data_IF_998095329918
#
_entry.id   IF_998095329918
#
_cell.length_a   1.000
_cell.length_b   1.000
_cell.length_c   1.000
_cell.angle_alpha   90.00
_cell.angle_beta   90.00
_cell.angle_gamma   90.00
#
_symmetry.space_group_name_H-M   'P 1'
#
loop_
_entity.id
_entity.type
_entity.pdbx_description
1 polymer ?
#
# COMPACT_ATOMS: atom_id res chain seq x y z
N UNK A 1 34.39 16.35 -1.91
CA UNK A 1 33.51 14.85 -1.50
C UNK A 1 31.94 15.09 -2.18
N UNK A 2 31.43 15.09 -3.50
CA UNK A 2 29.68 15.01 -4.03
C UNK A 2 29.00 14.33 -3.23
N UNK A 3 28.06 14.37 -2.31
CA UNK A 3 27.12 13.58 -1.62
C UNK A 3 26.06 12.87 -3.07
N UNK A 4 26.66 11.58 -2.94
CA UNK A 4 25.65 10.85 -3.71
C UNK A 4 24.28 10.16 -3.15
N UNK A 5 23.84 11.18 -3.72
CA UNK A 5 21.78 10.87 -2.70
C UNK A 5 21.20 10.09 -3.95
N UNK A 6 21.33 8.70 -3.54
CA UNK A 6 20.90 7.86 -4.50
C UNK A 6 19.49 7.19 -4.05
N UNK A 7 18.66 8.15 -3.73
CA UNK A 7 17.16 7.87 -3.40
C UNK A 7 16.21 7.80 -4.58
N UNK A 8 15.69 6.76 -5.13
CA UNK A 8 15.26 5.94 -6.47
C UNK A 8 14.05 7.07 -6.96
N UNK A 9 13.56 7.82 -6.25
CA UNK A 9 12.61 9.03 -6.39
C UNK A 9 13.37 10.01 -7.35
N UNK A 10 14.35 10.40 -7.66
CA UNK A 10 15.19 11.32 -8.10
C UNK A 10 15.72 10.51 -9.21
N UNK A 11 16.11 9.36 -9.12
CA UNK A 11 16.95 9.15 -10.62
C UNK A 11 15.87 8.10 -10.92
N UNK A 12 14.77 7.40 -10.65
CA UNK A 12 14.29 5.98 -11.27
C UNK A 12 14.69 4.95 -11.36
N UNK A 13 15.72 4.67 -11.19
CA UNK A 13 16.84 3.22 -11.17
C UNK A 13 17.76 2.52 -10.03
N UNK A 14 16.18 2.55 -9.26
CA UNK A 14 16.17 1.50 -8.22
C UNK A 14 15.81 0.27 -7.97
N UNK A 15 14.23 0.47 -8.59
CA UNK A 15 13.44 -0.37 -8.59
C UNK A 15 13.06 -0.37 -10.00
N UNK A 16 13.98 -1.65 -10.54
CA UNK A 16 14.11 -1.73 -12.48
C UNK A 16 12.61 -3.10 -12.44
N UNK A 17 12.15 -3.14 -11.52
CA UNK A 17 10.72 -4.09 -11.47
C UNK A 17 9.94 -4.27 -10.92
N UNK A 18 8.60 -4.34 -10.94
CA UNK A 18 7.28 -4.45 -9.85
C UNK A 18 7.34 -5.86 -9.34
N UNK A 19 7.97 -6.78 -9.73
CA UNK A 19 8.01 -8.08 -9.34
C UNK A 19 8.49 -7.73 -7.60
N UNK A 20 7.73 -8.56 -6.77
CA UNK A 20 8.15 -8.59 -5.03
C UNK A 20 9.60 -9.37 -5.03
N UNK A 21 10.61 -9.00 -4.70
CA UNK A 21 11.70 -9.88 -4.18
C UNK A 21 11.55 -10.33 -2.60
N UNK A 22 10.65 -10.19 -2.04
CA UNK A 22 10.52 -10.65 -0.87
C UNK A 22 9.64 -11.61 -0.72
N UNK A 23 9.72 -13.13 0.11
CA UNK A 23 8.89 -13.93 -0.14
C UNK A 23 8.50 -13.88 1.27
N UNK A 24 8.64 -13.19 2.21
CA UNK A 24 7.87 -12.74 3.12
C UNK A 24 6.71 -12.16 3.32
N UNK A 25 6.19 -11.32 2.03
CA UNK A 25 4.51 -10.83 1.94
C UNK A 25 3.80 -12.07 1.69
N UNK A 26 4.37 -13.31 1.45
CA UNK A 26 2.96 -14.13 1.15
C UNK A 26 3.44 -15.69 2.48
N UNK A 27 2.75 -15.25 2.97
CA UNK A 27 2.62 -16.03 4.64
C UNK A 27 1.87 -17.75 4.75
N UNK A 28 0.87 -17.27 4.02
CA UNK A 28 -0.14 -18.44 3.82
C UNK A 28 -1.07 -17.63 2.59
N UNK A 29 -1.90 -19.59 1.95
CA UNK A 29 -2.81 -19.37 1.17
C UNK A 29 -3.31 -18.94 1.34
N UNK A 30 -4.48 -18.19 0.60
CA UNK A 30 -5.76 -16.79 0.47
C UNK A 30 -6.87 -18.51 -0.45
N UNK A 31 -7.93 -18.52 -0.27
CA UNK A 31 -8.80 -18.75 -1.16
C UNK A 31 -9.71 -17.48 -1.53
N UNK A 32 -10.74 -18.07 -2.39
CA UNK A 32 -11.40 -16.62 -2.91
C UNK A 32 -12.41 -16.51 -2.56
N UNK A 33 -12.81 -15.19 -2.25
CA UNK A 33 -13.67 -15.23 -1.72
C UNK A 33 -15.33 -15.82 -2.44
N UNK A 34 -16.29 -16.37 -1.55
CA UNK A 34 -17.40 -17.07 -2.33
C UNK A 34 -18.71 -16.03 -3.26
N UNK A 35 -19.28 -16.29 -4.03
CA UNK A 35 -20.14 -15.85 -4.58
C UNK A 35 -21.11 -14.98 -3.60
N UNK A 36 -21.85 -15.68 -2.86
CA UNK A 36 -22.83 -15.03 -1.90
C UNK A 36 -22.13 -14.63 -0.83
N UNK A 37 -20.49 -13.82 -1.01
CA UNK A 37 -19.87 -12.99 0.33
C UNK A 37 -20.41 -11.86 0.89
N UNK A 38 -20.92 -11.40 2.02
CA UNK A 38 -21.52 -10.26 2.47
C UNK A 38 -19.93 -9.47 3.28
N UNK A 39 -20.51 -8.33 2.67
CA UNK A 39 -19.52 -7.02 3.22
C UNK A 39 -19.76 -6.53 4.76
N UNK A 40 -19.45 -7.34 5.62
CA UNK A 40 -20.08 -6.58 7.04
C UNK A 40 -20.02 -5.36 7.59
N UNK A 41 -18.61 -4.68 7.05
CA UNK A 41 -18.72 -3.44 7.39
C UNK A 41 -18.37 -2.40 6.35
N UNK A 42 -18.10 -1.08 6.14
CA UNK A 42 -17.18 -0.68 5.03
C UNK A 42 -16.03 0.38 5.96
N UNK A 43 -15.87 0.03 7.27
CA UNK A 43 -14.91 1.06 8.06
C UNK A 43 -13.65 0.46 7.32
N UNK A 44 -12.48 1.92 6.86
CA UNK A 44 -11.31 1.59 6.77
C UNK A 44 -9.94 1.42 7.73
N UNK A 45 -9.48 0.86 7.57
CA UNK A 45 -8.69 1.03 8.28
C UNK A 45 -7.32 1.91 7.70
N UNK A 46 -6.16 2.59 8.56
CA UNK A 46 -5.13 3.25 8.13
C UNK A 46 -3.83 2.66 9.05
N UNK A 47 -2.96 2.24 9.05
CA UNK A 47 -1.72 1.96 9.91
C UNK A 47 -0.83 2.76 9.18
N UNK A 48 -0.95 4.28 10.11
CA UNK A 48 0.19 5.41 9.64
C UNK A 48 0.81 5.83 10.99
N UNK A 49 1.95 5.18 11.04
CA UNK A 49 3.07 5.32 12.28
C UNK A 49 3.89 6.43 12.44
N UNK A 50 3.65 7.57 11.07
CA UNK A 50 4.52 8.90 10.87
C UNK A 50 3.43 9.35 10.49
N UNK A 51 3.03 10.50 11.67
CA UNK A 51 2.62 11.76 11.05
C UNK A 51 3.43 13.11 11.53
N UNK A 52 3.26 13.77 10.09
CA UNK A 52 4.19 15.24 10.27
C UNK A 52 2.51 16.27 9.94
N UNK A 53 1.52 15.66 10.01
CA UNK A 53 0.24 17.15 9.62
C UNK A 53 0.18 17.48 8.44
N UNK A 54 -0.38 17.95 8.09
CA UNK A 54 -0.84 19.11 6.76
C UNK A 54 0.51 20.14 6.55
N UNK A 55 0.91 20.18 7.12
CA UNK A 55 2.18 21.54 6.75
C UNK A 55 3.32 20.47 6.60
N UNK A 56 3.16 18.95 6.11
CA UNK A 56 4.71 18.68 5.57
C UNK A 56 4.90 19.14 4.07
N UNK A 57 6.13 19.64 4.20
CA UNK A 57 6.89 19.77 3.09
C UNK A 57 6.67 18.90 1.55
N UNK A 58 6.64 19.28 0.59
CA UNK A 58 6.09 18.66 -0.67
C UNK A 58 7.68 18.10 -0.80
N UNK A 59 7.52 17.07 -1.63
CA UNK A 59 8.90 16.45 -2.41
C UNK A 59 8.39 16.77 -3.82
N UNK A 60 8.63 17.70 -5.02
CA UNK A 60 8.85 18.07 -5.99
C UNK A 60 9.89 16.99 -7.13
N UNK A 61 8.99 16.45 -8.19
CA UNK A 61 9.89 16.15 -9.11
C UNK A 61 9.19 16.28 -10.49
N UNK A 62 9.72 16.79 -10.97
CA UNK A 62 9.73 16.98 -12.31
C UNK A 62 7.73 17.82 -12.92
N UNK A 63 7.92 18.56 -11.30
CA UNK A 63 6.87 19.40 -11.13
C UNK A 63 5.51 18.28 -10.24
N UNK A 64 5.77 17.08 -10.18
CA UNK A 64 4.68 16.16 -9.70
C UNK A 64 5.09 16.69 -7.88
N UNK A 65 3.89 16.36 -7.08
CA UNK A 65 4.53 16.04 -5.95
C UNK A 65 4.22 14.69 -5.59
N UNK A 66 5.47 13.96 -5.48
CA UNK A 66 5.34 12.58 -4.98
C UNK A 66 5.45 12.06 -3.81
N UNK A 67 5.44 13.30 -2.88
CA UNK A 67 4.99 12.63 -1.33
C UNK A 67 3.99 12.45 -1.21
N UNK A 68 3.38 10.86 -0.68
CA UNK A 68 1.53 10.69 -0.34
C UNK A 68 1.79 10.87 1.11
N UNK A 69 2.52 11.58 1.92
CA UNK A 69 2.19 11.36 3.30
C UNK A 69 0.91 12.41 3.42
N UNK A 70 1.32 13.76 2.96
CA UNK A 70 -0.06 14.39 3.11
C UNK A 70 -1.43 14.35 2.56
N UNK A 71 -1.13 12.91 1.61
CA UNK A 71 -2.51 12.63 1.35
C UNK A 71 -3.27 11.55 1.91
N UNK A 72 -2.27 10.73 2.40
CA UNK A 72 -2.80 9.81 3.75
C UNK A 72 -3.21 10.86 5.00
N UNK A 73 -2.85 11.72 5.18
CA UNK A 73 -3.03 12.36 6.25
C UNK A 73 -4.42 13.22 6.17
N UNK A 74 -4.45 13.62 5.08
CA UNK A 74 -5.99 14.11 4.28
C UNK A 74 -7.16 13.01 3.97
N UNK A 75 -7.12 11.93 4.17
CA UNK A 75 -7.71 10.79 4.02
C UNK A 75 -8.27 10.73 5.31
N UNK A 76 -7.27 10.01 6.34
CA UNK A 76 -7.26 9.72 7.20
C UNK A 76 -7.93 10.73 8.36
N UNK A 77 -7.55 12.22 8.15
CA UNK A 77 -8.48 13.32 8.86
C UNK A 77 -10.20 13.31 8.59
N UNK A 78 -10.53 13.15 6.96
CA UNK A 78 -11.32 13.27 6.68
C UNK A 78 -12.02 12.09 7.06
N UNK A 79 -12.09 10.99 6.99
CA UNK A 79 -12.35 9.90 7.20
C UNK A 79 -12.58 10.00 8.50
N UNK A 80 -12.01 10.16 9.68
CA UNK A 80 -11.86 10.12 11.11
C UNK A 80 -13.41 11.10 11.15
N UNK A 81 -13.57 12.33 10.93
CA UNK A 81 -14.68 13.10 11.36
C UNK A 81 -15.77 12.70 10.56
N UNK A 82 -16.02 11.59 9.18
CA UNK A 82 -16.96 11.08 9.23
C UNK A 82 -17.33 9.51 10.04
N UNK A 83 -16.21 9.19 11.12
CA UNK A 83 -16.25 7.99 11.34
C UNK A 83 -16.34 6.86 9.78
N UNK A 84 -16.11 6.61 9.04
CA UNK A 84 -15.63 6.13 7.81
C UNK A 84 -14.36 5.24 8.01
N UNK A 85 -12.91 6.10 9.01
CA UNK A 85 -12.04 5.47 9.17
C UNK A 85 -11.61 5.31 10.51
N UNK A 86 -10.20 4.53 10.56
CA UNK A 86 -9.59 4.19 11.99
C UNK A 86 -8.37 4.45 11.80
N UNK A 87 -7.40 5.01 12.77
CA UNK A 87 -6.05 5.17 12.44
C UNK A 87 -5.55 4.70 13.41
N UNK A 88 -4.55 4.09 13.21
CA UNK A 88 -3.31 3.32 13.83
C UNK A 88 -1.93 3.98 13.77
N UNK A 89 -1.26 4.16 14.60
CA UNK A 89 0.02 4.76 14.69
C UNK A 89 0.38 6.28 15.69
N UNK A 90 1.71 6.38 16.03
CA UNK A 90 2.21 7.32 16.97
C UNK A 90 2.05 8.35 16.34
N UNK A 91 2.19 9.65 17.08
CA UNK A 91 2.16 11.09 16.63
C UNK A 91 1.04 12.03 16.47
N UNK A 92 0.00 11.34 16.32
CA UNK A 92 -1.38 12.03 15.89
C UNK A 92 -2.20 12.68 17.22
N UNK A 93 -2.99 13.75 16.41
CA UNK A 93 -3.61 14.31 17.31
C UNK A 93 -4.52 13.77 18.41
N UNK A 94 -4.82 14.20 19.54
CA UNK A 94 -5.46 13.56 20.58
C UNK A 94 -6.89 12.99 19.88
N UNK A 95 -7.30 12.15 19.88
CA UNK A 95 -8.39 11.33 19.52
C UNK A 95 -8.95 10.85 18.01
N UNK A 96 -7.51 10.89 16.78
CA UNK A 96 -7.32 10.68 15.97
C UNK A 96 -6.92 9.28 15.58
N UNK A 97 -5.76 9.06 16.30
CA UNK A 97 -5.30 7.49 16.17
C UNK A 97 -5.60 6.94 17.55
N UNK A 98 -6.19 5.30 17.18
CA UNK A 98 -6.90 4.58 18.54
C UNK A 98 -5.88 4.00 19.43
N UNK A 99 -4.37 3.83 18.86
CA UNK A 99 -3.47 3.30 19.42
C UNK A 99 -1.94 3.43 18.46
N UNK A 100 -0.93 3.26 19.08
CA UNK A 100 -0.04 2.80 18.38
C UNK A 100 0.59 1.89 17.49
N UNK A 101 0.43 1.65 16.40
CA UNK A 101 0.40 0.13 15.25
C UNK A 101 1.47 -0.17 15.66
N UNK A 102 2.51 0.18 16.80
CA UNK A 102 3.90 -0.80 16.36
C UNK A 102 4.76 -1.19 17.78
N UNK A 103 3.24 -1.40 18.71
CA UNK A 103 3.99 -1.92 19.94
C UNK A 103 3.45 -3.17 20.14
N UNK A 104 4.67 -3.84 20.68
CA UNK A 104 5.02 -5.66 20.60
C UNK A 104 5.58 -5.87 19.36
N UNK A 105 4.89 -7.20 19.25
CA UNK A 105 5.21 -8.25 18.12
C UNK A 105 4.36 -7.57 16.86
N UNK A 106 5.29 -6.45 15.93
CA UNK A 106 4.28 -5.72 15.01
C UNK A 106 3.75 -6.63 14.11
N UNK A 107 4.20 -7.91 13.48
CA UNK A 107 3.62 -8.80 12.72
C UNK A 107 2.26 -9.36 13.23
N UNK A 108 2.15 -9.49 14.15
CA UNK A 108 0.98 -10.34 14.45
C UNK A 108 0.47 -8.76 15.06
N UNK A 109 0.67 -8.03 15.42
CA UNK A 109 -0.28 -6.96 15.85
C UNK A 109 -1.30 -6.14 14.68
N UNK A 110 -0.09 -6.19 13.70
CA UNK A 110 -0.38 -5.60 12.49
C UNK A 110 -1.87 -6.78 11.91
N UNK A 111 -1.73 -7.99 11.64
CA UNK A 111 -2.89 -9.11 11.62
C UNK A 111 -3.95 -8.70 12.58
N UNK A 112 -3.85 -8.30 13.54
CA UNK A 112 -4.81 -8.01 14.51
C UNK A 112 -5.96 -6.96 14.47
N UNK A 113 -4.74 -5.68 14.03
CA UNK A 113 -5.40 -4.77 13.25
C UNK A 113 -6.36 -4.66 12.25
N UNK A 114 -5.98 -5.43 11.05
CA UNK A 114 -6.18 -5.50 9.83
C UNK A 114 -7.78 -6.20 9.63
N UNK A 115 -7.96 -7.56 10.35
CA UNK A 115 -9.10 -8.38 10.70
C UNK A 115 -9.77 -7.99 10.84
N UNK A 116 -10.35 -7.17 11.81
CA UNK A 116 -12.01 -6.26 11.87
C UNK A 116 -12.35 -5.67 10.33
N UNK A 117 -11.27 -5.34 9.98
CA UNK A 117 -11.95 -4.66 8.37
C UNK A 117 -11.83 -5.26 7.15
N UNK A 118 -12.74 -4.46 6.50
CA UNK A 118 -12.72 -5.03 4.41
C UNK A 118 -12.06 -4.12 3.98
N UNK A 119 -11.33 -2.92 3.97
CA UNK A 119 -10.53 -1.67 3.60
C UNK A 119 -9.30 -1.58 3.89
N UNK A 120 -8.44 -1.41 3.52
CA UNK A 120 -6.93 -0.99 4.24
C UNK A 120 -6.35 0.29 3.34
N UNK A 121 -6.26 1.57 3.99
CA UNK A 121 -5.34 2.51 3.46
C UNK A 121 -3.76 2.32 3.14
N UNK A 122 -3.24 1.28 2.06
CA UNK A 122 -2.59 0.77 1.55
C UNK A 122 -1.62 1.25 1.07
N UNK A 123 -1.56 2.92 1.05
CA UNK A 123 -0.58 3.85 0.19
C UNK A 123 0.93 3.29 0.54
N UNK A 124 1.71 4.03 -0.22
CA UNK A 124 3.09 4.34 -0.08
C UNK A 124 3.46 5.30 0.13
N UNK A 125 4.43 5.60 0.84
CA UNK A 125 5.13 6.87 1.48
C UNK A 125 4.49 8.32 0.31
N UNK A 126 5.94 7.33 -0.57
CA UNK A 126 6.35 8.34 -1.95
C UNK A 126 6.08 7.39 -2.99
N UNK A 127 5.22 8.20 -4.26
CA UNK A 127 5.30 7.50 -5.39
C UNK A 127 6.43 7.81 -6.02
N UNK A 128 6.85 6.39 -6.48
CA UNK A 128 8.18 6.50 -6.86
C UNK A 128 7.90 5.05 -8.09
N UNK A 129 8.49 5.73 -9.10
CA UNK A 129 8.62 4.04 -10.31
C UNK A 129 9.07 2.83 -10.11
N UNK A 130 8.09 1.71 -9.83
CA UNK A 130 7.90 0.41 -9.22
C UNK A 130 7.95 0.23 -8.18
N UNK A 131 7.84 1.66 -7.12
CA UNK A 131 7.84 1.28 -5.68
C UNK A 131 7.06 0.65 -5.28
N UNK A 132 6.58 -0.90 -5.02
CA UNK A 132 5.64 -1.59 -4.36
C UNK A 132 6.04 -1.85 -3.12
N UNK A 133 5.79 -1.81 -1.80
CA UNK A 133 5.98 -2.71 -0.30
C UNK A 133 5.27 -3.66 0.05
N UNK A 134 5.74 -3.77 0.88
CA UNK A 134 4.45 -4.57 1.72
C UNK A 134 2.85 -4.62 1.74
N UNK A 135 2.99 -3.26 1.66
CA UNK A 135 1.64 -2.80 2.45
C UNK A 135 0.35 -3.08 1.21
N UNK A 136 0.60 -3.03 0.12
CA UNK A 136 -0.96 -3.95 -0.69
C UNK A 136 -0.73 -5.39 -0.30
N UNK A 137 0.06 -5.70 -0.46
CA UNK A 137 0.42 -7.47 0.20
C UNK A 137 -0.30 -7.82 1.46
N UNK A 138 0.26 -7.07 2.60
CA UNK A 138 -0.27 -7.17 3.67
C UNK A 138 -2.08 -6.78 3.88
N UNK A 139 -2.42 -6.01 2.88
CA UNK A 139 -3.92 -5.68 2.74
C UNK A 139 -4.88 -6.80 2.40
N UNK A 140 -4.26 -7.40 1.11
CA UNK A 140 -4.84 -8.76 0.46
C UNK A 140 -4.78 -9.89 1.47
N UNK A 141 -3.32 -10.12 2.51
CA UNK A 141 -3.54 -11.15 3.15
C UNK A 141 -4.56 -11.45 4.52
N UNK A 142 -4.59 -10.57 4.53
CA UNK A 142 -6.20 -10.08 5.60
C UNK A 142 -7.48 -9.59 4.98
N UNK A 143 -7.41 -10.43 3.48
CA UNK A 143 -8.74 -10.35 3.22
C UNK A 143 -9.67 -8.38 2.84
N UNK A 144 -8.49 -7.47 2.95
CA UNK A 144 -8.79 -6.11 3.29
C UNK A 144 -9.00 -5.50 1.35
N UNK A 145 -9.51 -5.19 0.65
CA UNK A 145 -10.04 -4.45 -0.75
C UNK A 145 -8.82 -3.29 -0.37
N UNK A 146 -7.24 -3.17 -0.97
CA UNK A 146 -6.42 -2.54 -0.95
C UNK A 146 -7.36 -0.95 -1.07
N UNK A 147 -7.07 0.16 -0.85
CA UNK A 147 -6.88 1.03 -1.26
C UNK A 147 -5.66 2.36 -1.69
N UNK A 148 -5.41 1.88 -3.07
CA UNK A 148 -3.63 2.21 -3.14
C UNK A 148 -3.06 3.12 -3.42
N UNK A 149 -1.87 4.14 -3.74
CA UNK A 149 -1.26 4.80 -4.29
C UNK A 149 0.31 4.69 -4.25
N UNK A 150 0.59 4.38 -5.23
CA UNK A 150 2.08 4.28 -5.28
C UNK A 150 2.47 5.13 -7.11
N UNK A 151 3.29 3.86 -7.90
CA UNK A 151 3.23 4.48 -9.11
C UNK A 151 2.29 3.42 -9.80
N UNK A 152 1.90 4.27 -11.05
CA UNK A 152 1.83 3.09 -12.21
C UNK A 152 2.34 1.35 -12.74
N UNK A 153 3.93 1.58 -12.45
CA UNK A 153 3.94 0.18 -12.08
C UNK A 153 3.07 -0.85 -11.36
N UNK A 154 1.99 -0.34 -10.67
CA UNK A 154 1.46 -1.59 -10.21
C UNK A 154 0.62 -2.19 -11.62
N UNK A 155 -0.33 -1.35 -11.94
CA UNK A 155 -1.01 -2.26 -13.44
C UNK A 155 0.20 -3.49 -14.05
N UNK A 156 1.63 -3.44 -13.97
CA UNK A 156 1.90 -4.54 -14.81
C UNK A 156 2.02 -5.77 -13.63
N UNK A 157 1.36 -6.05 -12.33
CA UNK A 157 1.21 -6.92 -11.40
C UNK A 157 -0.41 -7.04 -11.47
N UNK A 158 -1.05 -5.78 -10.73
CA UNK A 158 -2.78 -5.73 -10.61
C UNK A 158 -3.59 -5.28 -12.00
N UNK A 159 -4.63 -6.30 -12.13
CA UNK A 159 -5.29 -5.79 -13.25
C UNK A 159 -6.20 -4.57 -12.83
N UNK A 160 -6.95 -3.79 -14.07
CA UNK A 160 -7.43 -3.06 -13.55
C UNK A 160 -9.25 -2.90 -12.87
N UNK A 161 -9.35 -2.29 -11.86
CA UNK A 161 -10.63 -2.48 -11.33
C UNK A 161 -10.19 -3.92 -10.06
N UNK A 162 -8.99 -4.11 -9.52
CA UNK A 162 -8.83 -4.86 -8.66
C UNK A 162 -8.46 -3.77 -7.11
N UNK A 163 -8.42 -3.16 -7.08
CA UNK A 163 -8.04 -2.15 -5.99
C UNK A 163 -8.83 -1.01 -6.14
N UNK A 164 -8.96 0.04 -5.20
CA UNK A 164 -9.08 1.42 -5.17
C UNK A 164 -7.83 1.70 -5.53
N UNK A 165 -7.57 2.63 -7.07
CA UNK A 165 -6.71 3.58 -6.96
C UNK A 165 -7.32 4.88 -7.09
N UNK A 166 -6.29 4.95 -5.97
CA UNK A 166 -6.90 6.65 -5.49
C UNK A 166 -6.10 8.01 -6.50
N UNK A 167 -5.32 7.64 -7.37
CA UNK A 167 -4.29 8.44 -8.00
C UNK A 167 -5.31 8.62 -9.00
N UNK A 168 -6.30 7.75 -9.52
CA UNK A 168 -7.80 8.58 -10.08
C UNK A 168 -8.65 8.82 -9.06
N UNK A 169 -8.98 8.92 -7.91
CA UNK A 169 -9.59 9.68 -7.56
C UNK A 169 -9.26 11.08 -6.55
N UNK A 170 -8.36 10.91 -6.15
CA UNK A 170 -7.82 12.22 -5.82
C UNK A 170 -8.50 13.23 -4.87
N UNK A 171 -9.05 12.76 -3.87
CA UNK A 171 -10.50 13.63 -3.26
C UNK A 171 -10.66 12.24 -1.95
N UNK A 172 -10.74 12.89 -0.73
CA UNK A 172 -11.21 11.84 0.22
C UNK A 172 -12.81 11.61 0.11
N UNK A 173 -13.85 12.90 -0.18
CA UNK A 173 -15.00 12.42 -0.07
C UNK A 173 -15.31 11.75 -0.76
N UNK A 174 -14.88 11.30 -2.16
CA UNK A 174 -15.34 10.94 -3.41
C UNK A 174 -14.74 9.55 -3.05
N UNK A 175 -14.01 9.07 -2.24
CA UNK A 175 -13.10 8.16 -2.05
C UNK A 175 -14.42 7.47 -0.95
N UNK A 176 -14.71 7.54 0.55
CA UNK A 176 -15.58 7.16 0.99
C UNK A 176 -17.17 6.94 0.59
N UNK A 177 -17.28 7.67 -0.59
CA UNK A 177 -18.55 7.96 -1.54
C UNK A 177 -18.63 6.08 -2.00
N UNK A 178 -17.14 6.12 -2.92
CA UNK A 178 -17.42 4.53 -3.50
C UNK A 178 -17.32 3.93 -2.38
N UNK A 179 -16.61 3.70 -1.58
CA UNK A 179 -16.70 2.70 -0.60
C UNK A 179 -18.19 2.54 -0.06
N UNK A 180 -18.80 3.49 0.29
CA UNK A 180 -19.86 3.35 1.25
C UNK A 180 -20.99 3.00 0.04
N UNK A 181 -21.14 3.39 -1.26
CA UNK A 181 -21.92 2.74 -2.29
C UNK A 181 -20.95 1.30 -2.87
N UNK A 182 -20.02 0.49 -2.70
CA UNK A 182 -19.54 -0.87 -2.72
C UNK A 182 -20.31 -1.58 -2.90
N UNK A 183 -20.66 -2.55 -3.81
CA UNK A 183 -21.59 -3.75 -3.44
C UNK A 183 -20.94 -4.76 -3.05
N UNK A 184 -21.45 -5.91 -1.83
CA UNK A 184 -21.46 -6.80 -1.85
C UNK A 184 -19.85 -7.57 -3.39
N UNK A 185 -21.22 -8.00 -4.43
CA UNK A 185 -20.30 -8.35 -5.90
C UNK A 185 -19.42 -8.00 -6.02
N UNK A 186 -19.38 -6.29 -6.12
CA UNK A 186 -17.97 -5.59 -6.44
C UNK A 186 -16.79 -5.73 -5.57
N UNK A 187 -16.94 -5.87 -4.24
CA UNK A 187 -16.34 -5.47 -3.36
C UNK A 187 -15.52 -7.13 -3.95
N UNK A 188 -16.50 -8.20 -3.38
CA UNK A 188 -15.69 -9.52 -4.10
C UNK A 188 -15.03 -9.66 -5.31
N UNK A 189 -15.54 -9.39 -6.13
CA UNK A 189 -14.82 -9.28 -7.64
C UNK A 189 -13.45 -8.64 -8.04
N UNK A 190 -13.67 -7.34 -6.73
CA UNK A 190 -11.97 -6.25 -6.71
C UNK A 190 -11.13 -7.32 -6.19
N UNK A 191 -11.38 -7.85 -5.04
CA UNK A 191 -10.45 -8.40 -3.79
C UNK A 191 -10.54 -10.17 -4.65
N UNK A 192 -10.67 -10.57 -5.08
CA UNK A 192 -10.91 -12.11 -5.81
C UNK A 192 -9.68 -11.54 -6.88
N UNK A 193 -10.25 -10.68 -7.81
CA UNK A 193 -8.71 -10.23 -8.60
C UNK A 193 -7.03 -10.33 -8.02
N UNK A 194 -7.15 -9.54 -6.66
CA UNK A 194 -6.27 -8.96 -5.52
C UNK A 194 -5.77 -10.45 -5.55
N UNK A 195 -6.38 -11.52 -5.00
CA UNK A 195 -6.18 -12.91 -4.48
C UNK A 195 -5.43 -13.40 -5.27
N UNK A 196 -5.95 -13.42 -6.84
CA UNK A 196 -5.23 -14.09 -7.57
C UNK A 196 -3.69 -14.01 -7.84
N UNK A 197 -3.82 -12.24 -7.93
CA UNK A 197 -2.15 -12.00 -8.19
C UNK A 197 -1.76 -12.61 -6.76
N UNK A 198 -2.25 -12.23 -5.57
CA UNK A 198 -1.19 -13.02 -4.40
C UNK A 198 -0.47 -14.42 -4.92
N UNK A 199 -1.77 -14.90 -4.52
CA UNK A 199 -1.73 -16.50 -5.31
C UNK A 199 -0.46 -17.10 -6.19
N UNK A 200 -0.40 -15.82 -7.00
CA UNK A 200 0.36 -16.04 -8.14
C UNK A 200 1.91 -16.54 -7.54
N UNK A 201 1.77 -14.74 -7.06
CA UNK A 201 3.27 -14.88 -6.00
C UNK A 201 3.71 -15.89 -4.55
N UNK A 202 2.72 -16.57 -4.13
CA UNK A 202 2.55 -16.93 -3.14
C UNK A 202 3.03 -18.95 -3.60
N UNK A 203 2.67 -19.21 -4.61
CA UNK A 203 2.77 -20.59 -5.48
C UNK A 203 4.54 -20.48 -6.10
N UNK A 204 4.67 -19.33 -5.97
CA UNK A 204 6.59 -19.11 -6.03
C UNK A 204 7.39 -19.83 -5.25
N UNK A 205 8.26 -20.68 -5.10
CA UNK A 205 9.58 -21.00 -4.12
C UNK A 205 9.95 -19.86 -3.97
N UNK A 206 10.96 -19.63 -2.45
CA UNK A 206 11.94 -18.75 -2.58
C UNK A 206 13.07 -18.66 -3.03
N UNK A 207 13.59 -19.29 -3.73
CA UNK A 207 14.39 -19.43 -4.76
C UNK A 207 14.11 -18.22 -5.84
N UNK A 208 12.82 -18.01 -6.63
CA UNK A 208 11.67 -17.08 -7.58
C UNK A 208 12.53 -16.01 -6.25
N UNK A 209 12.29 -15.77 -5.99
CA UNK A 209 12.77 -14.26 -4.79
C UNK A 209 13.72 -14.10 -4.52
N UNK A 210 14.53 -14.98 -4.09
CA UNK A 210 15.87 -14.50 -4.25
C UNK A 210 16.89 -13.91 -5.96
N UNK A 211 16.23 -15.19 -6.33
CA UNK A 211 16.80 -14.75 -8.03
C UNK A 211 16.62 -12.97 -8.77
N UNK A 212 15.11 -12.51 -8.08
CA UNK A 212 14.23 -11.26 -8.29
C UNK A 212 15.28 -10.19 -7.42
N UNK A 213 15.31 -10.72 -6.18
CA UNK A 213 16.62 -10.23 -5.37
C UNK A 213 18.00 -9.34 -6.05
N UNK A 214 18.29 -10.51 -5.84
CA UNK A 214 19.59 -10.52 -7.08
C UNK A 214 19.89 -9.51 -8.34
N UNK A 215 19.08 -9.73 -9.13
CA UNK A 215 18.78 -9.17 -10.26
C UNK A 215 18.47 -7.42 -10.23
N UNK A 216 17.79 -6.98 -9.09
CA UNK A 216 17.15 -5.61 -8.56
C UNK A 216 18.79 -5.20 -8.08
N UNK A 217 19.66 -6.36 -7.37
CA UNK A 217 20.66 -5.41 -6.46
C UNK A 217 21.95 -5.78 -7.45
N UNK A 218 22.34 -5.87 -8.55
CA UNK A 218 22.88 -6.48 -9.60
C UNK A 218 22.87 -5.04 -10.52
N UNK A 219 21.72 -4.95 -11.00
CA UNK A 219 21.34 -3.54 -11.03
C UNK A 219 21.16 -2.28 -10.53
N UNK A 220 21.55 -2.02 -9.41
CA UNK A 220 21.57 -1.12 -8.29
C UNK A 220 23.05 -0.93 -8.77
N UNK A 221 23.89 -1.91 -8.25
CA UNK A 221 25.36 -1.77 -8.12
C UNK A 221 25.81 -1.51 -10.03
N UNK A 222 25.41 -1.71 -10.72
CA UNK A 222 25.45 -1.61 -12.06
C UNK A 222 25.10 0.37 -12.63
N UNK A 223 24.39 0.36 -12.06
CA UNK A 223 23.56 2.14 -12.09
C UNK A 223 24.72 2.93 -11.15
N UNK A 224 24.97 2.46 -10.19
CA UNK A 224 25.92 3.21 -8.91
C UNK A 224 27.33 3.71 -10.06
N UNK A 225 27.43 2.06 -10.87
CA UNK A 225 29.24 1.99 -10.94
C UNK A 225 29.41 3.23 -12.20
N UNK A 226 27.82 3.97 -12.92
CA UNK A 226 28.14 4.44 -13.98
C UNK A 226 27.90 5.99 -13.42
N UNK A 227 27.81 6.32 -11.80
CA UNK A 227 27.41 8.02 -11.67
C UNK A 227 28.88 7.93 -11.00
N UNK A 228 29.97 7.19 -10.81
CA UNK A 228 31.39 7.14 -10.05
C UNK A 228 32.39 7.24 -11.20
#
# INVERSE_FOLDING_TARGET
>A
MSRVHIMNVYNQQVFHSTTPFNYSFFRSSLDLLPADYKLENKKVVALISFYKGLQTENVMIHGIDVDLIKKRTEIALYGNKINAIDVYGKGWPDGISLEDSREGDWSTRKRDLLNPYHFNLAFENTSALNYITEKIWDSIENYCLPIYYGDNGIYDLFPQDSFIDYSQINNPKTLFEIIENMSDQEYMTRLNKCIEVYQHFHSKDESFFVKERNISLENIVHTLRKIV
#
